data_IF_931860735640
#
_entry.id   IF_931860735640
#
_cell.length_a   1.000
_cell.length_b   1.000
_cell.length_c   1.000
_cell.angle_alpha   90.00
_cell.angle_beta   90.00
_cell.angle_gamma   90.00
#
_symmetry.space_group_name_H-M   'P 1'
#
loop_
_entity.id
_entity.type
_entity.pdbx_description
1 polymer ?
#
# COMPACT_ATOMS: atom_id res chain seq x y z
N UNK A 1 6.46 59.70 14.71
CA UNK A 1 5.46 59.28 13.62
C UNK A 1 5.68 58.47 12.78
N UNK A 2 5.48 57.29 11.91
CA UNK A 2 3.91 56.78 12.34
C UNK A 2 4.29 55.11 12.43
N UNK A 3 2.96 54.69 12.90
CA UNK A 3 2.96 53.39 13.20
C UNK A 3 2.55 52.39 12.14
N UNK A 4 2.97 51.24 11.56
CA UNK A 4 2.17 50.42 10.82
C UNK A 4 3.08 49.07 10.83
N UNK A 5 1.56 48.36 11.85
CA UNK A 5 1.65 46.58 11.60
C UNK A 5 1.12 46.54 10.41
N UNK A 6 1.32 45.43 9.39
CA UNK A 6 0.93 44.23 9.65
C UNK A 6 2.33 43.47 9.91
N UNK A 7 2.34 42.06 9.93
CA UNK A 7 1.89 41.00 9.58
C UNK A 7 1.61 39.45 10.46
N UNK A 8 0.89 38.55 9.62
CA UNK A 8 0.60 37.49 10.44
C UNK A 8 0.73 36.51 9.04
N UNK A 9 1.80 35.51 9.71
CA UNK A 9 1.56 34.03 8.71
C UNK A 9 2.10 33.19 9.20
N UNK A 10 0.89 32.26 9.86
CA UNK A 10 0.72 31.24 10.93
C UNK A 10 0.48 30.43 9.76
N UNK A 11 1.55 29.68 9.37
CA UNK A 11 1.41 28.40 8.03
C UNK A 11 0.68 26.96 9.18
N UNK A 12 -0.48 27.35 9.02
CA UNK A 12 -1.35 25.74 9.55
C UNK A 12 -0.59 24.49 9.06
N UNK A 13 0.66 24.09 9.70
CA UNK A 13 0.78 22.66 8.78
C UNK A 13 -0.54 21.57 8.85
N UNK A 14 -1.56 21.75 8.18
CA UNK A 14 -2.14 20.98 7.98
C UNK A 14 -1.25 18.99 7.54
N UNK A 15 -0.90 18.95 8.52
CA UNK A 15 -0.35 17.36 8.68
C UNK A 15 -2.02 16.28 8.36
N UNK A 16 -2.02 15.82 7.53
CA UNK A 16 -3.14 14.88 7.09
C UNK A 16 -3.20 13.86 7.63
N UNK A 17 -4.03 13.92 8.45
CA UNK A 17 -4.49 12.89 9.31
C UNK A 17 -4.77 11.42 8.45
N UNK A 18 -4.32 10.32 9.20
CA UNK A 18 -4.17 8.98 8.72
C UNK A 18 -5.23 9.19 7.33
N UNK A 19 -4.71 8.70 6.12
CA UNK A 19 -5.52 8.08 4.96
C UNK A 19 -6.75 7.62 5.03
N UNK A 20 -7.90 7.61 5.72
CA UNK A 20 -8.62 6.66 5.98
C UNK A 20 -8.40 5.78 4.33
N UNK A 21 -8.00 4.55 4.54
CA UNK A 21 -8.37 3.17 4.29
C UNK A 21 -9.45 3.54 3.93
N UNK A 22 -10.26 3.58 2.57
CA UNK A 22 -11.36 3.35 1.96
C UNK A 22 -11.79 1.68 1.80
N UNK A 23 -12.35 1.22 2.72
CA UNK A 23 -12.46 -0.38 2.33
C UNK A 23 -13.57 -0.70 1.52
N UNK A 24 -12.88 -1.02 0.44
CA UNK A 24 -14.05 -0.73 -0.83
C UNK A 24 -13.88 -2.51 -0.64
N UNK A 25 -15.65 -2.90 -0.16
CA UNK A 25 -16.37 -4.09 0.55
C UNK A 25 -16.74 -4.65 -1.36
N UNK A 26 -15.91 -5.58 -1.52
CA UNK A 26 -16.30 -5.80 -2.66
C UNK A 26 -16.86 -7.37 -2.65
N UNK A 27 -17.37 -7.63 -1.80
CA UNK A 27 -17.93 -8.52 -1.15
C UNK A 27 -17.18 -9.83 -0.76
N UNK A 28 -15.87 -10.35 -1.53
CA UNK A 28 -14.80 -10.83 -1.32
C UNK A 28 -13.57 -11.02 0.59
N UNK A 29 -13.79 -9.85 0.28
CA UNK A 29 -12.44 -9.53 1.68
C UNK A 29 -13.12 -8.71 2.56
N UNK A 30 -12.72 -9.11 3.62
CA UNK A 30 -13.11 -8.51 5.04
C UNK A 30 -11.99 -6.93 5.05
N UNK A 31 -10.72 -6.84 4.22
CA UNK A 31 -9.86 -5.49 4.93
C UNK A 31 -8.98 -5.46 3.56
N UNK A 32 -8.63 -4.64 3.87
CA UNK A 32 -7.59 -4.15 3.02
C UNK A 32 -6.30 -3.55 3.49
N UNK A 33 -5.15 -3.99 3.50
CA UNK A 33 -3.95 -3.25 4.95
C UNK A 33 -2.95 -3.15 3.65
N UNK A 34 -2.23 -1.72 3.60
CA UNK A 34 -0.88 -1.36 2.63
C UNK A 34 0.34 -1.97 3.71
N UNK A 35 0.89 -2.81 2.16
CA UNK A 35 2.46 -3.41 2.73
C UNK A 35 3.32 -2.00 3.37
N UNK A 36 4.34 -2.07 4.16
CA UNK A 36 5.42 -1.56 3.99
C UNK A 36 6.61 -2.22 3.59
N UNK A 37 7.29 -1.90 2.89
CA UNK A 37 8.43 -3.33 2.88
C UNK A 37 9.16 -3.37 4.08
N UNK A 38 9.62 -4.88 4.70
CA UNK A 38 10.17 -4.81 5.63
C UNK A 38 9.12 -4.64 7.32
N UNK A 39 8.15 -4.64 6.63
CA UNK A 39 7.00 -4.73 7.82
C UNK A 39 5.89 -6.19 7.66
N UNK A 40 6.53 -7.54 7.60
CA UNK A 40 5.17 -8.19 7.54
C UNK A 40 3.95 -8.85 7.78
N UNK A 41 3.16 -8.43 7.13
CA UNK A 41 1.51 -9.36 7.31
C UNK A 41 1.31 -10.42 7.75
N UNK A 42 0.61 -10.97 9.20
CA UNK A 42 0.84 -12.27 9.07
C UNK A 42 0.19 -13.38 8.21
N UNK A 43 -1.24 -12.62 7.79
CA UNK A 43 -1.39 -13.19 6.61
C UNK A 43 -2.08 -12.26 5.71
N UNK A 44 -2.52 -13.12 4.48
CA UNK A 44 -3.37 -12.25 3.20
C UNK A 44 -3.29 -13.66 2.50
N UNK A 45 -4.62 -13.46 2.20
CA UNK A 45 -5.38 -14.43 0.88
C UNK A 45 -5.41 -13.75 -0.30
N UNK A 46 -4.94 -12.50 -0.66
CA UNK A 46 -4.48 -11.99 -2.26
C UNK A 46 -3.66 -10.39 -2.00
N UNK A 47 -3.83 -10.06 -2.79
CA UNK A 47 -2.87 -8.44 -2.88
C UNK A 47 -3.50 -7.63 -3.68
N UNK A 48 -3.41 -6.76 -3.89
CA UNK A 48 -4.02 -5.30 -4.89
C UNK A 48 -2.57 -4.22 -5.21
N UNK A 49 -2.08 -4.25 -6.65
CA UNK A 49 -1.05 -4.00 -6.67
C UNK A 49 -1.31 -2.52 -7.73
N UNK A 50 -1.16 -1.05 -7.44
CA UNK A 50 -1.61 -0.11 -8.06
C UNK A 50 -0.13 0.45 -8.11
N UNK A 51 -0.52 0.80 -9.72
CA UNK A 51 1.48 0.95 -9.79
C UNK A 51 1.04 2.50 -10.80
N UNK A 52 2.17 3.29 -10.44
CA UNK A 52 1.81 4.71 -11.45
C UNK A 52 3.29 4.11 -12.28
N UNK A 53 4.40 3.88 -11.91
CA UNK A 53 4.73 3.11 -13.53
C UNK A 53 5.17 2.09 -13.50
N UNK A 54 5.63 0.96 -14.50
CA UNK A 54 5.56 -0.26 -14.87
C UNK A 54 7.14 -0.78 -13.99
N UNK A 55 7.34 -1.92 -14.09
CA UNK A 55 8.51 -2.43 -13.59
C UNK A 55 8.44 -3.68 -13.25
N UNK A 56 9.19 -4.29 -12.14
CA UNK A 56 9.26 -5.77 -11.52
C UNK A 56 9.16 -5.27 -10.19
N UNK A 57 8.10 -6.22 -9.16
CA UNK A 57 7.76 -6.02 -7.81
C UNK A 57 8.34 -7.26 -7.10
N UNK A 58 8.95 -7.80 -6.87
CA UNK A 58 9.58 -8.76 -5.55
C UNK A 58 8.59 -9.05 -4.38
N UNK A 59 7.56 -9.86 -4.45
CA UNK A 59 6.87 -10.33 -3.07
C UNK A 59 6.96 -11.37 -2.34
N UNK A 60 7.08 -11.31 -1.37
CA UNK A 60 7.49 -12.21 -0.11
C UNK A 60 6.24 -13.10 0.32
N UNK A 61 6.22 -14.38 0.03
CA UNK A 61 5.43 -15.31 0.46
C UNK A 61 5.37 -15.61 1.59
N UNK A 62 3.67 -16.49 1.99
CA UNK A 62 3.91 -17.08 3.63
C UNK A 62 5.17 -18.08 4.02
N UNK A 63 5.43 -18.52 2.83
CA UNK A 63 6.56 -19.60 3.12
C UNK A 63 7.93 -18.76 2.90
N UNK A 64 7.92 -17.74 2.78
CA UNK A 64 9.56 -17.07 2.61
C UNK A 64 9.93 -16.65 1.27
N UNK A 65 9.34 -17.91 0.27
CA UNK A 65 9.76 -17.59 -1.09
C UNK A 65 9.81 -16.61 -1.71
N UNK A 66 10.21 -15.77 -2.72
CA UNK A 66 10.29 -14.98 -3.40
C UNK A 66 9.48 -15.04 -4.53
N UNK A 67 8.40 -14.26 -5.29
CA UNK A 67 7.50 -14.14 -6.30
C UNK A 67 7.86 -12.93 -6.73
N UNK A 68 8.29 -12.86 -8.51
CA UNK A 68 8.48 -11.75 -9.17
C UNK A 68 7.30 -11.35 -9.69
N UNK A 69 6.48 -10.24 -9.97
CA UNK A 69 5.26 -10.04 -10.41
C UNK A 69 5.97 -9.13 -11.68
N UNK A 70 5.60 -8.73 -12.93
CA UNK A 70 5.81 -7.73 -14.00
C UNK A 70 4.42 -7.11 -13.67
N UNK A 71 4.61 -5.81 -12.97
CA UNK A 71 3.55 -4.77 -13.00
C UNK A 71 3.72 -3.61 -14.07
N UNK A 72 2.44 -3.88 -14.96
CA UNK A 72 2.46 -2.51 -15.58
C UNK A 72 1.81 -0.90 -14.89
N UNK A 73 1.51 -0.35 -15.55
CA UNK A 73 0.91 1.13 -14.76
C UNK A 73 -0.48 1.07 -14.43
N UNK A 74 -1.11 1.08 -14.01
CA UNK A 74 -2.65 0.64 -13.42
C UNK A 74 -3.38 -0.02 -12.05
N UNK A 75 -4.03 -0.49 -12.20
CA UNK A 75 -4.41 -1.45 -10.98
C UNK A 75 -4.67 -2.65 -11.01
N UNK A 76 -3.86 -3.45 -10.13
CA UNK A 76 -3.57 -5.34 -10.76
C UNK A 76 -4.47 -5.61 -9.23
N UNK A 77 -5.75 -6.76 -8.98
CA UNK A 77 -5.39 -7.66 -7.90
C UNK A 77 -5.50 -9.17 -8.36
N UNK A 78 -4.38 -9.90 -7.47
CA UNK A 78 -4.13 -10.51 -7.56
C UNK A 78 -4.96 -11.87 -6.08
N UNK A 79 -5.74 -12.70 -6.55
CA UNK A 79 -6.59 -13.35 -5.68
C UNK A 79 -5.51 -14.58 -5.49
N UNK A 80 -5.79 -15.39 -4.19
CA UNK A 80 -5.40 -16.17 -3.44
C UNK A 80 -3.93 -16.58 -3.51
N UNK A 81 -3.36 -15.48 -2.97
CA UNK A 81 -1.78 -15.10 -3.11
C UNK A 81 -2.06 -14.74 -1.62
N UNK A 82 -1.25 -15.80 -1.14
CA UNK A 82 -0.22 -15.59 0.59
C UNK A 82 0.71 -14.70 0.37
N UNK A 83 0.90 -13.42 -0.12
CA UNK A 83 1.82 -12.36 0.49
C UNK A 83 1.90 -12.19 1.78
N UNK A 84 3.59 -12.08 2.26
CA UNK A 84 3.68 -11.92 3.79
C UNK A 84 4.62 -9.79 3.98
N UNK A 85 5.12 -10.26 2.89
CA UNK A 85 5.73 -8.76 2.76
C UNK A 85 6.21 -8.58 0.97
N UNK A 86 6.62 -7.29 0.99
CA UNK A 86 7.76 -6.76 -0.55
C UNK A 86 8.82 -6.36 -0.12
N UNK A 87 9.85 -7.14 -1.17
CA UNK A 87 11.57 -6.90 -1.07
C UNK A 87 11.56 -5.70 -1.61
N UNK A 88 11.70 -4.01 -1.27
CA UNK A 88 12.25 -2.93 -1.67
C UNK A 88 13.10 -2.80 -2.49
N UNK A 89 14.34 -3.76 -2.22
CA UNK A 89 15.73 -3.76 -3.19
C UNK A 89 15.71 -4.71 -4.13
N UNK A 90 14.80 -5.69 -4.37
CA UNK A 90 14.57 -6.23 -5.55
C UNK A 90 13.17 -5.43 -6.13
N UNK A 91 12.49 -4.47 -5.99
CA UNK A 91 11.16 -4.01 -6.60
C UNK A 91 12.07 -2.47 -7.22
N UNK A 92 11.54 -3.01 -8.89
CA UNK A 92 11.67 -1.37 -9.60
C UNK A 92 10.28 -0.98 -10.21
N UNK A 93 9.42 -1.56 -10.15
CA UNK A 93 8.17 -0.64 -10.11
C UNK A 93 7.87 0.28 -9.03
N UNK A 94 7.13 1.27 -9.25
CA UNK A 94 6.69 2.17 -7.70
C UNK A 94 5.00 2.33 -8.13
N UNK A 95 4.32 1.08 -7.25
CA UNK A 95 3.62 0.98 -6.62
C UNK A 95 3.18 0.98 -5.25
N UNK A 96 2.04 1.13 -4.81
CA UNK A 96 1.07 0.91 -3.60
C UNK A 96 1.00 -0.65 -3.46
N UNK A 97 1.58 -1.76 -2.23
CA UNK A 97 1.17 -3.63 -2.71
C UNK A 97 -0.34 -2.97 -1.13
N UNK A 98 -1.60 -3.81 -1.46
CA UNK A 98 -2.39 -3.44 -0.60
C UNK A 98 -2.28 -4.82 -0.41
N UNK A 99 -2.18 -5.60 0.97
CA UNK A 99 -2.74 -7.20 1.02
C UNK A 99 -4.49 -6.82 1.56
N UNK A 100 -4.89 -8.09 0.99
CA UNK A 100 -6.47 -8.61 0.89
C UNK A 100 -6.37 -9.42 2.02
N UNK A 101 -7.30 -9.50 2.81
CA UNK A 101 -7.65 -10.37 3.32
C UNK A 101 -9.50 -11.06 3.65
N UNK A 102 -9.47 -12.00 3.41
CA UNK A 102 -10.51 -12.79 2.91
C UNK A 102 -11.98 -12.86 4.02
N UNK A 103 -12.97 -13.12 4.48
CA UNK A 103 -13.86 -13.79 4.85
C UNK A 103 -13.68 -14.99 5.38
N UNK A 104 -12.98 -15.58 6.76
CA UNK A 104 -13.48 -16.44 7.45
C UNK A 104 -12.08 -17.86 7.26
N UNK A 105 -11.12 -17.35 6.47
CA UNK A 105 -10.08 -18.12 6.59
C UNK A 105 -9.43 -18.07 7.93
N UNK A 106 -9.00 -19.09 8.87
CA UNK A 106 -8.80 -18.59 9.78
C UNK A 106 -7.40 -19.83 10.32
#
# INVERSE_FOLDING_TARGET
MRLVRPALLMFALLTGGPASAQQQNNGVYRSAAPITPGTPVPYGDGVVLACSAPGTIRLVMQDGSPFDVYATQGTAILDDMAVRDVNAAATTATCTVTVLRRFGVR
#
